data_IF_033665451874
#
_entry.id   IF_033665451874
#
_cell.length_a   1.000
_cell.length_b   1.000
_cell.length_c   1.000
_cell.angle_alpha   90.00
_cell.angle_beta   90.00
_cell.angle_gamma   90.00
#
_symmetry.space_group_name_H-M   'P 1'
#
loop_
_entity.id
_entity.type
_entity.pdbx_description
1 polymer ?
#
# COMPACT_ATOMS: atom_id res chain seq x y z
N UNK A 1 -52.21 -42.96 16.44
CA UNK A 1 -50.84 -42.66 16.75
C UNK A 1 -50.47 -41.53 15.97
N UNK A 2 -49.83 -40.69 17.01
CA UNK A 2 -49.67 -39.22 16.83
C UNK A 2 -48.23 -39.30 17.18
N UNK A 3 -47.54 -39.20 16.08
CA UNK A 3 -46.19 -38.74 16.02
C UNK A 3 -45.58 -37.73 16.51
N UNK A 4 -44.90 -37.78 17.99
CA UNK A 4 -44.06 -36.28 18.22
C UNK A 4 -42.90 -36.07 17.14
N UNK A 5 -42.80 -34.98 16.50
CA UNK A 5 -42.00 -34.64 15.34
C UNK A 5 -40.27 -33.94 16.10
N UNK A 6 -39.91 -34.70 16.41
CA UNK A 6 -38.55 -34.14 17.47
C UNK A 6 -38.30 -32.58 17.18
N UNK A 7 -38.35 -31.88 17.39
CA UNK A 7 -37.98 -30.22 17.11
C UNK A 7 -36.19 -30.33 16.95
N UNK A 8 -35.92 -30.39 15.67
CA UNK A 8 -34.70 -30.03 15.58
C UNK A 8 -34.04 -28.30 16.19
N UNK A 9 -32.88 -28.92 16.74
CA UNK A 9 -32.35 -27.78 17.47
C UNK A 9 -31.65 -27.01 17.22
N UNK A 10 -32.48 -25.53 16.32
CA UNK A 10 -31.86 -24.80 15.56
C UNK A 10 -30.57 -23.86 16.11
N UNK A 11 -30.59 -23.69 17.49
CA UNK A 11 -29.28 -23.36 18.48
C UNK A 11 -27.98 -23.60 17.76
N UNK A 12 -27.35 -24.95 17.27
CA UNK A 12 -26.39 -25.47 16.77
C UNK A 12 -26.05 -24.82 15.58
N UNK A 13 -27.03 -24.68 14.29
CA UNK A 13 -27.53 -23.93 13.21
C UNK A 13 -26.73 -22.76 13.08
N UNK A 14 -27.69 -22.29 14.01
CA UNK A 14 -26.93 -20.51 14.26
C UNK A 14 -25.77 -19.82 14.75
N UNK A 15 -25.11 -20.96 15.78
CA UNK A 15 -23.72 -20.77 15.59
C UNK A 15 -22.77 -21.15 15.09
N UNK A 16 -22.83 -21.94 13.79
CA UNK A 16 -22.21 -22.61 12.81
C UNK A 16 -22.35 -21.38 11.57
N UNK A 17 -23.84 -21.38 11.52
CA UNK A 17 -23.40 -19.82 10.48
C UNK A 17 -23.13 -18.56 10.87
N UNK A 18 -22.92 -18.30 12.45
CA UNK A 18 -21.89 -17.28 12.67
C UNK A 18 -20.62 -17.25 12.51
N UNK A 19 -20.12 -18.81 12.60
CA UNK A 19 -18.62 -19.05 12.91
C UNK A 19 -18.49 -18.56 11.15
N UNK A 20 -18.45 -19.82 10.51
CA UNK A 20 -18.33 -19.45 8.87
C UNK A 20 -18.62 -18.10 8.79
N UNK A 21 -19.54 -16.63 9.04
CA UNK A 21 -19.79 -15.79 8.48
C UNK A 21 -18.25 -15.01 8.86
N UNK A 22 -18.32 -15.05 10.50
CA UNK A 22 -17.20 -14.82 11.22
C UNK A 22 -15.82 -14.82 10.64
N UNK A 23 -15.62 -15.89 10.30
CA UNK A 23 -14.32 -16.49 9.86
C UNK A 23 -14.26 -15.72 8.21
N UNK A 24 -15.39 -15.12 7.46
CA UNK A 24 -15.43 -15.29 6.02
C UNK A 24 -14.67 -13.63 6.35
N UNK A 25 -15.52 -12.70 7.70
CA UNK A 25 -15.38 -11.31 7.69
C UNK A 25 -14.30 -10.79 8.13
N UNK A 26 -13.14 -12.27 8.91
CA UNK A 26 -11.72 -11.89 9.58
C UNK A 26 -11.19 -11.82 8.12
N UNK A 27 -11.54 -12.64 7.56
CA UNK A 27 -10.52 -12.80 6.22
C UNK A 27 -10.44 -11.03 5.41
N UNK A 28 -11.90 -10.87 5.03
CA UNK A 28 -11.80 -9.72 4.49
C UNK A 28 -11.25 -8.58 5.43
N UNK A 29 -11.23 -8.27 6.80
CA UNK A 29 -10.77 -7.29 7.86
C UNK A 29 -9.52 -7.10 7.56
N UNK A 30 -8.62 -8.85 7.41
CA UNK A 30 -7.17 -8.71 7.30
C UNK A 30 -6.71 -8.33 5.84
N UNK A 31 -7.93 -8.38 4.65
CA UNK A 31 -7.00 -8.06 3.69
C UNK A 31 -7.17 -6.65 3.16
N UNK A 32 -8.45 -6.32 4.08
CA UNK A 32 -8.43 -4.38 3.99
C UNK A 32 -7.22 -4.05 5.02
N UNK A 33 -7.24 -4.58 5.74
CA UNK A 33 -5.70 -3.65 6.97
C UNK A 33 -4.52 -3.99 6.02
N UNK A 34 -3.95 -4.49 5.43
CA UNK A 34 -3.23 -5.48 4.20
C UNK A 34 -2.87 -3.98 3.13
N UNK A 35 -4.15 -4.23 2.45
CA UNK A 35 -4.20 -3.30 1.53
C UNK A 35 -4.18 -1.58 2.24
N UNK A 36 -4.60 -1.44 3.44
CA UNK A 36 -4.33 -0.34 3.55
C UNK A 36 -3.05 0.16 3.50
N UNK A 37 -2.44 -0.51 4.55
CA UNK A 37 -0.76 -0.09 4.64
C UNK A 37 -0.30 0.23 3.18
N UNK A 38 -0.56 -1.27 2.43
CA UNK A 38 0.08 -0.36 0.84
C UNK A 38 -0.63 0.23 0.12
N UNK A 39 -1.04 0.85 0.76
CA UNK A 39 -2.08 2.34 0.02
C UNK A 39 -1.46 3.18 0.50
N UNK A 40 -1.24 3.71 1.93
CA UNK A 40 -0.60 4.18 2.82
C UNK A 40 0.97 4.85 2.07
N UNK A 41 1.73 3.90 2.02
CA UNK A 41 2.61 3.76 1.43
C UNK A 41 3.28 4.08 0.04
N UNK A 42 2.17 3.66 -1.04
CA UNK A 42 1.61 3.97 -2.00
C UNK A 42 1.44 5.87 -1.99
N UNK A 43 1.20 6.22 -1.51
CA UNK A 43 0.34 7.53 -1.09
C UNK A 43 1.61 8.59 -0.91
N UNK A 44 2.00 8.04 0.34
CA UNK A 44 3.97 8.59 0.37
C UNK A 44 4.84 8.95 -0.65
N UNK A 45 5.12 7.61 -1.53
CA UNK A 45 5.69 7.35 -2.34
C UNK A 45 5.27 8.44 -3.41
N UNK A 46 3.91 8.58 -3.97
CA UNK A 46 4.08 9.75 -5.49
C UNK A 46 4.05 10.84 -4.50
N UNK A 47 4.08 11.63 -3.52
CA UNK A 47 4.09 12.54 -2.64
C UNK A 47 6.21 12.98 -3.00
N UNK A 48 6.72 11.92 -2.34
CA UNK A 48 7.59 11.89 -2.65
C UNK A 48 8.49 12.26 -3.91
N UNK A 49 8.00 11.37 -4.70
CA UNK A 49 8.67 11.49 -5.92
C UNK A 49 8.25 12.68 -6.70
N UNK A 50 7.23 13.30 -6.43
CA UNK A 50 7.02 14.62 -6.80
C UNK A 50 7.66 15.91 -6.36
N UNK A 51 8.12 15.48 -4.84
CA UNK A 51 9.22 16.39 -4.30
C UNK A 51 10.84 16.63 -4.46
N UNK A 52 10.78 15.17 -5.20
CA UNK A 52 12.54 14.80 -5.91
C UNK A 52 12.16 15.89 -7.13
N UNK A 53 11.11 15.69 -7.81
CA UNK A 53 11.03 16.01 -9.33
C UNK A 53 11.12 17.70 -9.50
N UNK A 54 10.18 18.01 -8.36
CA UNK A 54 9.98 19.53 -8.38
C UNK A 54 11.76 19.83 -8.03
N UNK A 55 12.48 19.33 -6.93
CA UNK A 55 13.60 19.88 -6.41
C UNK A 55 14.24 19.56 -8.12
N UNK A 56 14.26 18.64 -8.64
CA UNK A 56 15.18 19.06 -10.09
C UNK A 56 15.05 19.62 -10.49
N UNK A 57 13.36 20.13 -10.89
CA UNK A 57 13.14 20.75 -12.07
C UNK A 57 13.37 22.29 -11.84
N UNK A 58 13.52 22.72 -10.50
CA UNK A 58 13.16 24.06 -9.57
C UNK A 58 14.51 24.51 -9.62
N UNK A 59 16.08 23.71 -8.84
CA UNK A 59 16.76 24.23 -8.86
C UNK A 59 17.93 23.68 -9.52
N UNK A 60 17.49 23.10 -10.40
CA UNK A 60 18.63 22.35 -11.53
C UNK A 60 19.90 21.81 -10.97
N UNK A 61 19.44 20.87 -9.62
CA UNK A 61 20.50 20.27 -9.35
C UNK A 61 20.69 18.82 -9.85
N UNK A 62 21.78 18.20 -9.39
CA UNK A 62 22.20 16.41 -9.87
C UNK A 62 20.88 16.04 -9.20
N UNK A 63 20.37 14.77 -9.94
CA UNK A 63 19.21 13.78 -9.92
C UNK A 63 19.86 12.64 -8.47
N UNK A 64 21.15 12.77 -8.09
CA UNK A 64 21.20 12.66 -6.81
C UNK A 64 20.94 13.28 -5.70
N UNK A 65 20.66 14.61 -5.61
CA UNK A 65 20.15 15.36 -4.44
C UNK A 65 18.62 15.60 -4.72
N UNK A 66 18.12 15.00 -5.95
CA UNK A 66 16.49 14.99 -6.11
C UNK A 66 16.31 13.86 -5.26
N UNK A 67 17.11 12.36 -5.43
CA UNK A 67 16.85 11.29 -4.80
C UNK A 67 16.83 11.43 -3.67
N UNK A 68 17.53 12.21 -2.74
CA UNK A 68 18.27 12.40 -1.32
C UNK A 68 16.64 13.20 -0.42
N UNK A 69 16.19 13.94 -1.40
CA UNK A 69 14.90 14.73 -0.54
C UNK A 69 13.73 14.06 -1.14
N UNK A 70 13.47 12.89 -2.42
CA UNK A 70 12.71 12.35 -2.19
C UNK A 70 12.67 11.13 -0.80
N UNK A 71 14.09 10.45 -0.35
CA UNK A 71 14.16 9.53 0.10
C UNK A 71 13.90 9.75 1.74
N UNK A 72 14.32 11.29 1.72
CA UNK A 72 13.90 11.96 3.27
C UNK A 72 12.39 12.09 3.86
N UNK A 73 11.58 12.28 2.36
CA UNK A 73 10.19 12.06 2.77
C UNK A 73 9.61 11.28 3.31
N UNK A 74 10.18 9.84 2.86
CA UNK A 74 10.24 8.10 3.30
C UNK A 74 10.82 8.03 4.73
N UNK A 75 11.07 8.76 5.48
CA UNK A 75 12.30 8.30 6.23
C UNK A 75 11.37 7.56 7.32
N UNK A 76 9.91 8.17 7.45
CA UNK A 76 8.97 8.12 8.65
C UNK A 76 8.45 6.39 8.09
N UNK A 77 8.88 6.12 7.33
CA UNK A 77 8.31 4.30 6.83
C UNK A 77 9.22 3.55 6.87
N UNK A 78 9.64 2.51 7.65
CA UNK A 78 10.00 1.18 7.58
C UNK A 78 9.89 0.81 6.62
N UNK A 79 10.84 0.69 5.65
CA UNK A 79 11.07 0.11 4.41
C UNK A 79 12.49 0.56 3.45
N UNK A 80 12.87 -0.23 3.50
CA UNK A 80 14.00 -0.54 2.04
C UNK A 80 13.91 0.01 0.75
N UNK A 81 13.59 1.36 0.61
CA UNK A 81 13.31 2.39 -0.19
C UNK A 81 14.09 2.59 -1.63
N UNK A 82 14.21 2.62 -2.75
CA UNK A 82 15.05 3.02 -3.67
C UNK A 82 14.63 3.49 -4.52
N UNK A 83 15.19 4.79 -5.03
CA UNK A 83 15.09 6.08 -5.62
C UNK A 83 15.64 6.15 -6.55
N UNK A 84 15.47 6.51 -8.38
CA UNK A 84 16.23 6.87 -9.39
C UNK A 84 15.67 7.63 -9.73
N UNK A 85 16.06 9.62 -10.08
CA UNK A 85 15.76 10.28 -10.86
C UNK A 85 16.65 10.28 -12.22
N UNK A 86 15.77 10.61 -13.55
CA UNK A 86 16.76 10.60 -14.42
C UNK A 86 16.17 12.21 -14.84
N UNK A 87 16.71 12.94 -15.94
CA UNK A 87 16.79 14.32 -16.29
C UNK A 87 16.87 13.78 -17.38
N UNK A 88 16.15 14.46 -18.35
CA UNK A 88 16.17 13.78 -20.14
C UNK A 88 16.10 15.57 -20.88
N UNK A 89 16.88 15.52 -21.60
CA UNK A 89 17.12 17.20 -22.64
C UNK A 89 16.22 16.50 -23.54
N UNK A 90 14.91 16.73 -24.04
CA UNK A 90 14.37 16.69 -25.06
C UNK A 90 14.01 18.09 -25.84
N UNK A 91 13.71 18.24 -27.53
CA UNK A 91 13.74 19.25 -28.00
C UNK A 91 12.85 19.90 -27.66
N UNK A 92 11.88 19.60 -26.66
CA UNK A 92 10.78 20.74 -26.01
C UNK A 92 11.23 21.35 -24.62
N UNK A 93 12.39 20.83 -24.17
CA UNK A 93 12.61 21.51 -22.79
C UNK A 93 13.50 20.19 -22.47
N UNK A 94 13.54 20.27 -20.78
CA UNK A 94 14.52 19.49 -19.84
C UNK A 94 13.12 18.57 -19.19
N UNK A 95 12.99 17.59 -19.85
CA UNK A 95 12.09 16.23 -18.74
C UNK A 95 12.86 15.75 -17.93
N UNK A 96 11.83 15.54 -16.66
CA UNK A 96 12.58 14.65 -14.98
C UNK A 96 11.60 14.22 -15.39
N UNK A 97 11.99 12.95 -14.71
CA UNK A 97 11.46 11.48 -13.83
C UNK A 97 11.95 11.45 -12.59
N UNK A 98 11.17 10.74 -11.75
CA UNK A 98 11.41 10.41 -9.96
C UNK A 98 10.68 9.37 -10.03
N UNK A 99 11.16 8.00 -10.45
CA UNK A 99 10.83 6.41 -9.89
C UNK A 99 11.36 6.27 -8.65
N UNK A 100 10.38 6.02 -7.70
CA UNK A 100 10.50 5.31 -6.16
C UNK A 100 9.95 3.67 -6.25
N UNK A 101 10.85 2.98 -5.94
CA UNK A 101 10.64 1.30 -5.83
C UNK A 101 10.50 0.93 -4.44
N UNK A 102 10.02 0.15 -4.15
CA UNK A 102 9.80 -0.76 -2.49
C UNK A 102 9.25 -2.49 -3.00
N UNK A 103 10.41 -3.05 -2.21
CA UNK A 103 9.77 -4.35 -2.36
C UNK A 103 8.52 -4.77 -1.65
N UNK A 104 7.64 -5.52 -2.35
CA UNK A 104 5.89 -6.04 -1.55
C UNK A 104 6.19 -6.49 0.03
N UNK A 105 7.17 -7.19 -0.33
CA UNK A 105 7.34 -7.63 1.26
C UNK A 105 7.57 -6.98 2.58
N UNK A 106 8.25 -6.00 2.10
CA UNK A 106 8.52 -5.19 3.30
C UNK A 106 7.19 -4.41 3.36
N UNK A 107 6.18 -4.10 2.77
CA UNK A 107 4.92 -3.33 2.93
C UNK A 107 3.60 -3.88 3.24
N UNK A 108 3.96 -4.98 2.99
CA UNK A 108 2.61 -6.15 2.75
C UNK A 108 3.55 -7.42 4.09
N UNK A 109 2.26 -7.36 5.50
CA UNK A 109 2.67 -8.25 6.12
C UNK A 109 2.24 -9.29 5.66
N UNK A 110 3.06 -10.64 5.58
CA UNK A 110 2.83 -11.95 5.21
C UNK A 110 3.05 -12.94 5.97
#
# INVERSE_FOLDING_TARGET
MQRTVGQVRTRGIATLELAIGLTLMMLVLFALIEFGAVFYVRHNMVLAAREGARHLAVRGNTGVAAQQVALDQLESITADFTAHATETVTDNGNEVSVEIRVPLEEVAVA
#
